data_IF_224030179049
#
_entry.id   IF_224030179049
#
_cell.length_a   1.000
_cell.length_b   1.000
_cell.length_c   1.000
_cell.angle_alpha   90.00
_cell.angle_beta   90.00
_cell.angle_gamma   90.00
#
_symmetry.space_group_name_H-M   'P 1'
#
loop_
_entity.id
_entity.type
_entity.pdbx_description
1 polymer ?
#
# COMPACT_ATOMS: atom_id res chain seq x y z
N UNK A 1 11.78 -45.13 -71.51
CA UNK A 1 11.24 -45.51 -70.24
C UNK A 1 11.85 -44.28 -68.58
N UNK A 2 11.62 -43.07 -68.43
CA UNK A 2 10.33 -42.56 -68.00
C UNK A 2 9.92 -42.46 -66.84
N UNK A 3 10.49 -42.01 -65.87
CA UNK A 3 10.44 -42.41 -63.94
C UNK A 3 10.37 -40.66 -63.88
N UNK A 4 8.95 -40.13 -63.85
CA UNK A 4 8.50 -39.13 -63.30
C UNK A 4 8.98 -38.70 -61.84
N UNK A 5 9.63 -38.16 -61.25
CA UNK A 5 9.72 -37.95 -59.77
C UNK A 5 8.98 -37.27 -59.22
N UNK A 6 7.51 -36.81 -58.95
CA UNK A 6 6.74 -35.95 -58.40
C UNK A 6 6.31 -36.28 -57.20
N UNK A 7 5.95 -35.59 -56.18
CA UNK A 7 5.33 -35.59 -54.30
C UNK A 7 6.65 -35.03 -53.71
N UNK A 8 6.91 -34.33 -53.13
CA UNK A 8 5.99 -33.68 -52.17
C UNK A 8 6.02 -32.07 -52.34
N UNK A 9 4.91 -31.15 -52.42
CA UNK A 9 5.14 -29.97 -51.87
C UNK A 9 4.42 -29.68 -51.11
N UNK A 10 4.79 -30.09 -49.72
CA UNK A 10 4.55 -29.17 -48.62
C UNK A 10 4.17 -27.83 -48.38
N UNK A 11 2.60 -27.30 -48.54
CA UNK A 11 2.66 -25.47 -48.20
C UNK A 11 2.99 -25.13 -46.99
N UNK A 12 4.11 -24.55 -46.90
CA UNK A 12 4.11 -23.80 -45.41
C UNK A 12 3.69 -22.74 -45.26
N UNK A 13 2.03 -22.58 -45.34
CA UNK A 13 1.33 -21.65 -45.10
C UNK A 13 0.23 -22.23 -44.29
N UNK A 14 0.17 -23.42 -43.58
CA UNK A 14 -0.77 -24.07 -42.56
C UNK A 14 -0.20 -24.00 -41.18
N UNK A 15 1.43 -23.32 -41.03
CA UNK A 15 0.99 -23.31 -39.88
C UNK A 15 1.58 -22.37 -38.61
N UNK A 16 1.19 -20.89 -39.43
CA UNK A 16 1.00 -19.57 -39.19
C UNK A 16 -0.21 -19.14 -38.29
N UNK A 17 -1.15 -19.81 -38.34
CA UNK A 17 -2.56 -19.94 -37.67
C UNK A 17 -3.09 -20.22 -36.55
N UNK A 18 -1.71 -21.25 -35.63
CA UNK A 18 -2.47 -21.75 -34.71
C UNK A 18 -1.62 -20.84 -33.17
N UNK A 19 -0.45 -19.78 -33.70
CA UNK A 19 0.04 -19.33 -32.46
C UNK A 19 0.05 -18.00 -31.79
N UNK A 20 -1.92 -17.80 -32.16
CA UNK A 20 -2.17 -16.33 -31.73
C UNK A 20 -3.69 -16.65 -30.60
N UNK A 21 -3.60 -17.76 -30.41
CA UNK A 21 -4.19 -18.18 -28.85
C UNK A 21 -3.62 -18.29 -27.50
N UNK A 22 -2.52 -17.87 -27.56
CA UNK A 22 -2.19 -17.45 -26.37
C UNK A 22 -2.41 -16.49 -25.37
N UNK A 23 -3.93 -17.21 -24.94
CA UNK A 23 -4.23 -17.12 -23.31
C UNK A 23 -4.09 -15.45 -22.75
N UNK A 24 -4.86 -14.57 -22.93
CA UNK A 24 -4.75 -13.61 -21.47
C UNK A 24 -4.97 -14.40 -20.31
N UNK A 25 -3.74 -15.01 -19.95
CA UNK A 25 -4.39 -15.48 -18.36
C UNK A 25 -5.26 -14.57 -17.49
N UNK A 26 -6.15 -14.53 -16.82
CA UNK A 26 -5.90 -13.84 -15.66
C UNK A 26 -4.92 -13.45 -15.15
N UNK A 27 -4.38 -12.06 -15.02
CA UNK A 27 -2.93 -11.61 -13.72
C UNK A 27 -4.43 -11.73 -12.65
N UNK A 28 -3.54 -12.61 -11.87
CA UNK A 28 -4.18 -12.69 -10.73
C UNK A 28 -3.53 -11.49 -9.58
N UNK A 29 -4.30 -11.15 -9.61
CA UNK A 29 -3.80 -9.56 -8.54
C UNK A 29 -3.35 -10.33 -7.20
N UNK A 30 -2.03 -10.21 -6.91
CA UNK A 30 -1.27 -10.81 -5.55
C UNK A 30 -2.47 -10.00 -4.26
N UNK A 31 -2.58 -10.76 -3.55
CA UNK A 31 -3.31 -9.94 -2.42
C UNK A 31 -2.25 -9.24 -1.68
N UNK A 32 -1.96 -8.05 -1.38
CA UNK A 32 -1.00 -7.71 -0.46
C UNK A 32 -1.64 -7.05 0.88
N UNK A 33 -0.15 -7.63 2.05
CA UNK A 33 -0.85 -7.25 3.40
C UNK A 33 0.18 -6.03 3.84
N UNK A 34 -0.34 -4.44 4.04
CA UNK A 34 0.54 -3.70 4.71
C UNK A 34 0.32 -4.01 6.22
N UNK A 35 0.90 -3.03 7.04
CA UNK A 35 1.06 -2.67 8.42
C UNK A 35 1.06 -1.20 8.67
N UNK A 36 -0.17 -0.56 9.12
CA UNK A 36 0.32 0.99 9.42
C UNK A 36 0.37 0.96 10.73
N UNK A 37 1.13 1.40 11.11
CA UNK A 37 1.80 1.74 12.49
C UNK A 37 0.89 3.39 13.11
N UNK A 38 0.26 3.57 14.08
CA UNK A 38 -0.36 4.77 13.71
C UNK A 38 -0.27 5.43 15.48
N UNK A 39 -0.79 6.18 15.52
CA UNK A 39 -0.70 7.06 17.01
C UNK A 39 -2.07 6.81 17.70
N UNK A 40 -2.66 6.84 19.26
CA UNK A 40 -3.64 6.08 19.62
C UNK A 40 -4.75 6.69 19.06
N UNK A 41 -5.56 7.71 18.89
CA UNK A 41 -6.86 8.05 18.76
C UNK A 41 -7.03 7.92 17.68
N UNK A 42 -6.62 7.17 16.62
CA UNK A 42 -7.12 7.02 14.85
C UNK A 42 -7.43 5.88 14.75
N UNK A 43 -7.43 5.17 15.98
CA UNK A 43 -8.29 3.58 15.58
C UNK A 43 -9.38 3.54 14.66
N UNK A 44 -10.80 4.66 15.40
CA UNK A 44 -11.52 4.45 14.14
C UNK A 44 -11.91 4.96 12.85
N UNK A 45 -11.13 5.77 13.04
CA UNK A 45 -10.48 6.57 11.59
C UNK A 45 -9.71 5.09 10.23
N UNK A 46 -9.06 4.69 11.38
CA UNK A 46 -7.96 3.85 10.70
C UNK A 46 -9.02 2.30 10.10
N UNK A 47 -9.89 1.92 11.02
CA UNK A 47 -10.86 0.81 10.91
C UNK A 47 -11.77 1.32 9.51
N UNK A 48 -12.34 2.52 9.13
CA UNK A 48 -13.55 2.81 8.36
C UNK A 48 -12.24 2.91 7.01
N UNK A 49 -11.03 4.02 7.30
CA UNK A 49 -10.79 4.27 6.02
C UNK A 49 -9.92 3.28 5.23
N UNK A 50 -9.18 2.13 5.88
CA UNK A 50 -8.74 1.03 5.63
C UNK A 50 -9.50 0.62 4.76
N UNK A 51 -11.07 0.13 5.25
CA UNK A 51 -12.40 -0.60 4.35
C UNK A 51 -12.59 0.37 3.19
N UNK A 52 -12.24 1.79 3.28
CA UNK A 52 -12.75 2.66 1.75
C UNK A 52 -12.17 2.20 1.16
N UNK A 53 -10.48 2.41 1.34
CA UNK A 53 -9.43 2.04 0.56
C UNK A 53 -9.36 0.71 -0.04
N UNK A 54 -9.60 -0.57 0.73
CA UNK A 54 -9.00 -1.62 0.17
C UNK A 54 -10.53 -1.81 -0.94
N UNK A 55 -11.46 -1.51 -0.73
CA UNK A 55 -12.56 -1.29 -2.02
C UNK A 55 -12.23 -0.35 -2.81
N UNK A 56 -11.82 0.80 -2.53
CA UNK A 56 -11.12 1.66 -3.93
C UNK A 56 -9.96 1.08 -4.53
N UNK A 57 -9.19 0.22 -3.74
CA UNK A 57 -8.24 -0.21 -4.90
C UNK A 57 -8.67 -1.71 -5.39
N UNK A 58 -9.13 -2.57 -4.75
CA UNK A 58 -9.69 -3.63 -5.85
C UNK A 58 -9.96 -3.12 -6.92
N UNK A 59 -11.41 -1.67 -6.68
CA UNK A 59 -12.19 -1.39 -8.02
C UNK A 59 -11.29 -1.44 -9.23
N UNK A 60 -10.13 -0.36 -8.50
CA UNK A 60 -9.41 0.30 -9.44
C UNK A 60 -8.27 -0.65 -10.01
N UNK A 61 -7.73 -1.56 -9.57
CA UNK A 61 -6.77 -2.49 -10.16
C UNK A 61 -6.77 -3.46 -9.88
N UNK A 62 -8.04 -4.01 -9.17
CA UNK A 62 -8.78 -5.91 -9.13
C UNK A 62 -7.89 -6.64 -8.09
N UNK A 63 -6.63 -5.80 -7.19
CA UNK A 63 -5.75 -6.18 -6.25
C UNK A 63 -6.50 -6.25 -5.10
N UNK A 64 -6.56 -7.43 -4.40
CA UNK A 64 -6.91 -7.32 -2.73
C UNK A 64 -6.16 -6.97 -1.87
N UNK A 65 -6.00 -5.73 -1.25
CA UNK A 65 -5.31 -4.93 0.16
C UNK A 65 -5.66 -5.00 1.30
N UNK A 66 -5.49 -6.16 2.54
CA UNK A 66 -4.99 -5.82 3.55
C UNK A 66 -4.10 -5.08 4.52
N UNK A 67 -5.30 -4.16 5.51
CA UNK A 67 -4.02 -3.40 6.15
C UNK A 67 -4.63 -3.67 7.58
N UNK A 68 -2.90 -4.17 8.35
CA UNK A 68 -3.18 -4.11 9.88
C UNK A 68 -2.75 -3.11 10.47
N UNK A 69 -3.32 -2.90 11.78
CA UNK A 69 -2.88 -1.78 12.19
C UNK A 69 -2.49 -2.36 13.65
N UNK A 70 -1.54 -1.10 14.45
CA UNK A 70 -0.79 -0.70 15.14
C UNK A 70 -1.42 0.55 16.17
N UNK A 71 -1.63 0.52 17.10
CA UNK A 71 -1.79 1.73 17.57
C UNK A 71 -1.36 1.77 18.84
N UNK A 72 -1.01 3.54 19.26
CA UNK A 72 -0.57 3.25 20.84
C UNK A 72 0.19 4.66 21.06
N UNK A 73 0.88 5.33 22.40
CA UNK A 73 1.59 6.92 22.09
C UNK A 73 2.64 6.88 21.07
N UNK A 74 2.11 8.01 20.35
CA UNK A 74 3.05 8.74 18.72
C UNK A 74 4.87 7.86 19.28
N UNK A 75 5.33 8.79 20.22
CA UNK A 75 6.57 8.11 20.47
C UNK A 75 6.99 6.80 20.91
N UNK A 76 6.44 6.03 21.12
CA UNK A 76 6.66 4.56 21.40
C UNK A 76 6.05 3.88 20.41
N UNK A 77 5.34 4.65 19.00
CA UNK A 77 5.35 3.85 18.34
C UNK A 77 6.51 3.82 16.91
N UNK A 78 6.97 5.34 17.43
CA UNK A 78 8.37 5.30 16.40
C UNK A 78 9.57 4.41 16.70
N UNK A 79 9.33 4.54 18.20
CA UNK A 79 10.85 3.50 19.19
C UNK A 79 10.36 2.39 18.50
N UNK A 80 8.62 1.59 18.76
CA UNK A 80 8.87 0.42 17.90
C UNK A 80 9.36 0.02 16.68
N UNK A 81 9.15 0.71 15.74
CA UNK A 81 9.35 0.79 14.38
C UNK A 81 11.05 0.43 13.96
N UNK A 82 11.30 1.46 14.53
CA UNK A 82 13.27 2.27 15.32
C UNK A 82 13.24 0.42 15.79
N UNK A 83 12.86 -0.23 16.33
CA UNK A 83 13.75 -1.66 17.04
C UNK A 83 13.13 -2.88 16.05
N UNK A 84 12.97 -2.49 15.13
CA UNK A 84 12.13 -3.31 14.00
C UNK A 84 11.23 -3.93 14.00
N UNK A 85 10.15 -3.28 14.32
CA UNK A 85 8.46 -3.64 14.28
C UNK A 85 8.23 -2.97 12.36
N UNK A 86 7.87 -3.93 11.56
CA UNK A 86 8.40 -3.74 10.33
C UNK A 86 7.13 -3.26 9.39
N UNK A 87 7.19 -1.62 9.84
CA UNK A 87 5.86 -1.03 9.54
C UNK A 87 6.09 -0.85 7.75
N UNK A 88 5.28 -0.95 7.11
CA UNK A 88 4.79 -0.37 5.30
C UNK A 88 5.02 1.46 5.59
N UNK A 89 3.98 1.76 6.52
CA UNK A 89 3.44 3.00 6.65
C UNK A 89 3.35 3.46 8.33
N UNK A 90 3.70 4.68 8.73
CA UNK A 90 3.53 5.57 9.62
C UNK A 90 2.56 6.12 9.38
N UNK A 91 1.71 6.61 10.29
CA UNK A 91 0.81 7.88 10.77
C UNK A 91 1.02 8.56 12.27
N UNK A 92 1.87 9.36 11.95
CA UNK A 92 1.84 9.67 13.76
C UNK A 92 1.60 11.11 13.94
N UNK A 93 1.92 11.32 15.10
CA UNK A 93 0.98 12.86 15.64
C UNK A 93 1.66 13.43 15.72
N UNK A 94 3.20 13.82 15.19
CA UNK A 94 3.58 14.66 14.82
C UNK A 94 5.24 14.34 14.35
N UNK A 95 5.76 15.83 13.11
CA UNK A 95 6.82 15.51 12.94
C UNK A 95 7.87 15.00 12.82
N UNK A 96 8.28 15.38 14.56
CA UNK A 96 9.66 14.81 15.22
C UNK A 96 9.40 13.52 15.85
N UNK A 97 8.47 12.96 16.02
CA UNK A 97 8.51 10.97 15.95
C UNK A 97 8.78 10.45 13.92
N UNK A 98 8.47 11.21 13.07
CA UNK A 98 8.81 10.45 11.96
C UNK A 98 10.67 10.81 11.90
N UNK A 99 10.73 12.36 11.95
CA UNK A 99 11.90 12.40 11.76
C UNK A 99 13.01 11.41 12.71
N UNK A 100 12.96 11.33 14.07
CA UNK A 100 13.50 10.20 14.65
C UNK A 100 13.45 8.71 14.16
N UNK A 101 12.76 8.09 13.01
CA UNK A 101 12.40 6.90 12.54
C UNK A 101 13.69 7.34 11.10
N UNK A 102 14.09 8.27 10.58
CA UNK A 102 15.21 8.97 9.81
C UNK A 102 16.30 8.70 10.71
N UNK A 103 16.35 9.59 11.65
CA UNK A 103 17.49 9.83 12.53
C UNK A 103 18.42 8.45 13.54
N UNK A 104 17.17 7.96 13.65
CA UNK A 104 17.71 6.53 14.31
C UNK A 104 17.85 5.11 13.67
N UNK A 105 16.28 5.35 12.90
CA UNK A 105 16.54 3.57 11.67
C UNK A 105 16.86 4.24 10.38
N UNK A 106 16.99 4.97 10.17
CA UNK A 106 17.72 5.39 8.47
C UNK A 106 16.62 5.08 7.43
N UNK A 107 14.98 4.50 7.76
CA UNK A 107 14.04 3.66 7.11
C UNK A 107 13.77 4.93 6.07
N UNK A 108 13.36 5.70 5.78
CA UNK A 108 12.96 6.77 5.22
C UNK A 108 13.88 8.22 5.08
N UNK A 109 13.68 8.71 4.10
CA UNK A 109 14.86 9.63 3.11
C UNK A 109 14.49 11.12 4.19
N UNK A 110 15.59 11.70 4.19
CA UNK A 110 15.58 13.29 4.40
C UNK A 110 14.43 14.54 4.36
N UNK A 111 13.85 14.22 3.12
CA UNK A 111 12.68 15.25 2.16
C UNK A 111 11.63 14.61 2.83
N UNK A 112 11.35 13.54 3.36
CA UNK A 112 9.91 12.62 3.83
C UNK A 112 9.06 13.56 3.67
N UNK A 113 8.99 15.00 4.63
CA UNK A 113 7.59 15.93 4.75
C UNK A 113 7.50 16.46 3.52
N UNK A 114 8.57 16.28 2.46
CA UNK A 114 8.08 17.03 1.43
C UNK A 114 7.33 16.37 0.15
N UNK A 115 7.12 15.15 0.85
CA UNK A 115 7.01 13.98 -0.31
C UNK A 115 5.47 13.94 -0.62
N UNK A 116 4.61 14.39 0.49
CA UNK A 116 3.15 14.33 0.55
C UNK A 116 2.98 16.15 0.48
N UNK A 117 1.74 16.53 0.09
CA UNK A 117 1.27 18.15 0.34
C UNK A 117 1.22 18.47 2.20
N UNK A 118 1.12 19.41 2.31
CA UNK A 118 0.59 20.11 3.21
C UNK A 118 1.69 19.39 4.49
N UNK A 119 2.88 19.50 4.49
CA UNK A 119 3.95 19.09 5.15
C UNK A 119 3.63 17.47 5.31
N UNK A 120 2.91 16.55 4.69
CA UNK A 120 2.75 15.38 5.13
C UNK A 120 1.68 15.15 6.04
N UNK A 121 0.97 16.09 6.34
CA UNK A 121 0.12 16.23 6.94
C UNK A 121 -1.28 16.20 5.99
N UNK A 122 -2.19 15.49 6.06
CA UNK A 122 -3.62 15.49 5.22
C UNK A 122 -4.56 15.95 6.27
N UNK A 123 -4.22 16.39 7.49
CA UNK A 123 -5.22 16.67 8.19
C UNK A 123 -4.54 17.06 9.18
N UNK A 124 -5.45 18.50 10.07
CA UNK A 124 -5.23 18.79 11.08
C UNK A 124 -6.29 18.57 12.39
N UNK A 125 -5.45 19.23 13.72
CA UNK A 125 -6.49 18.98 14.70
C UNK A 125 -5.92 20.04 15.63
N UNK A 126 -6.52 20.39 17.18
CA UNK A 126 -6.39 21.21 17.82
C UNK A 126 -6.30 20.92 19.40
N UNK A 127 -5.96 21.45 20.62
CA UNK A 127 -6.24 21.05 22.00
C UNK A 127 -7.12 21.53 22.04
N UNK A 128 -7.96 20.85 22.81
CA UNK A 128 -9.46 21.15 23.33
C UNK A 128 -9.31 20.65 24.78
N UNK A 129 -10.17 21.60 25.88
CA UNK A 129 -10.22 21.00 27.14
C UNK A 129 -11.39 20.21 27.04
N UNK A 130 -11.25 18.90 27.17
CA UNK A 130 -12.70 17.98 27.87
C UNK A 130 -12.89 17.93 29.23
N UNK A 131 -14.29 18.53 29.74
CA UNK A 131 -14.94 18.94 30.75
C UNK A 131 -16.07 18.28 31.29
N UNK A 132 -16.42 17.68 32.27
CA UNK A 132 -17.37 16.48 32.61
C UNK A 132 -18.44 17.92 32.33
N UNK A 133 -20.12 17.02 32.58
CA UNK A 133 -21.44 18.21 32.32
C UNK A 133 -21.36 18.88 33.34
N UNK A 134 -21.44 20.00 33.12
CA UNK A 134 -21.86 20.90 34.51
C UNK A 134 -21.26 21.93 34.51
N UNK A 135 -19.93 21.62 33.55
CA UNK A 135 -18.63 22.47 34.04
C UNK A 135 -18.14 23.68 35.20
N UNK A 136 -18.32 23.31 36.27
CA UNK A 136 -18.52 24.70 37.27
C UNK A 136 -17.30 25.53 37.12
N UNK A 137 -18.09 27.15 37.72
CA UNK A 137 -17.12 27.91 37.43
C UNK A 137 -16.10 28.28 38.24
#
# INVERSE_FOLDING_TARGET
MGLRRDFIKIPLAAAVASALTLTALPSFAQSVTLLNVSYDPTRELYAEYNQAFAKHWKAKTGQDVTIKQSHGGSGKQARSVIDGLDADVVTLALAGDVDALRTNGGWIPNDWQKRLPHNSAPYTSTIVLVVRQGNPK
#
